data_IF_802203982209
#
_entry.id   IF_802203982209
#
_cell.length_a   1.000
_cell.length_b   1.000
_cell.length_c   1.000
_cell.angle_alpha   90.00
_cell.angle_beta   90.00
_cell.angle_gamma   90.00
#
_symmetry.space_group_name_H-M   'P 1'
#
loop_
_entity.id
_entity.type
_entity.pdbx_description
1 polymer ?
#
# COMPACT_ATOMS: atom_id res chain seq x y z
N UNK A 1 4.59 3.10 -4.97
CA UNK A 1 4.70 1.31 -5.52
C UNK A 1 3.84 1.11 -4.00
N UNK A 2 2.44 0.21 -3.09
CA UNK A 2 2.34 0.35 -1.91
C UNK A 2 3.06 -0.93 -1.64
N UNK A 3 3.31 -1.17 -0.36
CA UNK A 3 3.97 -2.66 -0.46
C UNK A 3 2.99 -3.06 0.79
N UNK A 4 2.89 -4.68 0.70
CA UNK A 4 1.33 -5.17 1.25
C UNK A 4 2.13 -6.73 2.24
N UNK A 5 1.51 -6.71 2.80
CA UNK A 5 1.72 -7.53 3.87
C UNK A 5 1.29 -9.13 3.47
N UNK A 6 1.32 -10.10 3.43
CA UNK A 6 0.06 -11.37 2.97
C UNK A 6 0.23 -12.19 4.33
N UNK A 7 -0.89 -12.54 4.34
CA UNK A 7 -1.31 -13.71 5.57
C UNK A 7 -2.43 -14.61 5.23
N UNK A 8 -1.70 -15.92 5.37
CA UNK A 8 -3.00 -17.17 4.99
C UNK A 8 -2.85 -17.81 5.86
N UNK A 9 -4.64 -17.99 6.18
CA UNK A 9 -4.76 -19.12 7.20
C UNK A 9 -6.05 -20.20 6.64
N UNK A 10 -5.66 -21.52 6.86
CA UNK A 10 -7.04 -22.55 6.76
C UNK A 10 -8.13 -21.93 6.63
N UNK A 11 -9.24 -22.29 6.12
CA UNK A 11 -10.53 -21.92 6.57
C UNK A 11 -10.91 -22.96 7.66
N UNK A 12 -11.99 -22.95 8.45
CA UNK A 12 -12.64 -23.04 9.56
C UNK A 12 -13.46 -24.48 8.68
N UNK A 13 -12.90 -25.52 9.51
CA UNK A 13 -13.71 -26.46 9.07
C UNK A 13 -15.01 -26.94 9.64
N UNK A 14 -15.44 -26.73 10.70
CA UNK A 14 -16.41 -26.93 11.74
C UNK A 14 -16.68 -25.48 12.35
N UNK A 15 -18.11 -25.16 12.45
CA UNK A 15 -18.37 -23.96 13.05
C UNK A 15 -18.39 -24.63 14.42
N UNK A 16 -18.07 -23.64 15.58
CA UNK A 16 -18.45 -23.77 17.38
C UNK A 16 -19.89 -23.30 17.54
N UNK A 17 -20.01 -23.97 18.16
CA UNK A 17 -21.62 -24.52 18.56
C UNK A 17 -22.17 -23.29 20.04
N UNK A 18 -23.03 -21.87 19.14
CA UNK A 18 -23.39 -21.03 20.31
C UNK A 18 -24.47 -21.07 20.30
N UNK A 19 -25.14 -20.25 21.29
CA UNK A 19 -26.64 -19.70 21.06
C UNK A 19 -27.88 -19.31 20.29
N UNK A 20 -26.94 -18.49 19.29
CA UNK A 20 -27.50 -17.97 18.31
C UNK A 20 -27.47 -18.48 16.88
N UNK A 21 -26.46 -19.54 16.82
CA UNK A 21 -26.23 -20.51 15.75
C UNK A 21 -27.30 -21.38 15.36
N UNK A 22 -28.25 -21.97 15.08
CA UNK A 22 -29.32 -22.90 15.53
C UNK A 22 -28.86 -24.39 14.14
N UNK A 23 -28.48 -23.78 13.17
CA UNK A 23 -28.06 -24.55 11.98
C UNK A 23 -26.65 -24.95 12.45
N UNK A 24 -25.88 -25.86 11.38
CA UNK A 24 -24.39 -25.75 11.04
C UNK A 24 -23.95 -24.93 10.29
N UNK A 25 -25.02 -24.52 9.31
CA UNK A 25 -24.76 -23.21 8.55
C UNK A 25 -24.62 -22.15 8.94
N UNK A 26 -25.41 -21.69 9.79
CA UNK A 26 -25.29 -20.69 10.75
C UNK A 26 -23.98 -20.66 11.50
N UNK A 27 -23.55 -21.56 12.23
CA UNK A 27 -22.56 -21.78 13.36
C UNK A 27 -21.10 -22.07 12.59
N UNK A 28 -20.98 -22.21 11.19
CA UNK A 28 -19.86 -21.92 10.08
C UNK A 28 -19.39 -20.75 9.87
N UNK A 29 -21.11 -19.94 9.31
CA UNK A 29 -20.86 -18.56 9.24
C UNK A 29 -20.68 -17.70 10.31
N UNK A 30 -20.88 -17.84 11.22
CA UNK A 30 -20.67 -17.49 12.57
C UNK A 30 -18.95 -17.05 12.87
N UNK A 31 -18.47 -18.93 12.88
CA UNK A 31 -17.11 -18.87 13.34
C UNK A 31 -16.30 -18.62 12.16
N UNK A 32 -16.48 -18.52 10.81
CA UNK A 32 -15.87 -17.67 9.51
C UNK A 32 -16.17 -15.93 10.13
N UNK A 33 -17.81 -15.16 10.02
CA UNK A 33 -17.10 -13.81 10.58
C UNK A 33 -16.23 -13.76 11.45
N UNK A 34 -16.25 -14.43 12.98
CA UNK A 34 -15.52 -14.37 14.10
C UNK A 34 -13.77 -14.39 13.54
N UNK A 35 -13.23 -15.21 12.58
CA UNK A 35 -12.46 -15.25 11.82
C UNK A 35 -11.84 -13.97 11.33
N UNK A 36 -12.65 -13.99 10.41
CA UNK A 36 -12.23 -12.57 9.51
C UNK A 36 -12.13 -11.21 10.45
N UNK A 37 -13.21 -11.18 11.24
CA UNK A 37 -13.64 -10.06 12.18
C UNK A 37 -12.29 -9.40 13.40
N UNK A 38 -11.61 -10.63 13.42
CA UNK A 38 -10.61 -10.73 14.23
C UNK A 38 -9.17 -10.64 13.75
N UNK A 39 -8.80 -10.74 12.44
CA UNK A 39 -7.74 -10.29 11.71
C UNK A 39 -8.05 -8.80 11.52
N UNK A 40 -9.52 -8.65 11.09
CA UNK A 40 -9.93 -7.04 10.66
C UNK A 40 -9.26 -6.38 11.94
N UNK A 41 -9.69 -6.27 13.08
CA UNK A 41 -9.12 -5.32 13.65
C UNK A 41 -7.65 -5.59 14.14
N UNK A 42 -6.99 -6.76 13.62
CA UNK A 42 -5.57 -6.21 13.97
C UNK A 42 -5.30 -5.46 12.50
N UNK A 43 -5.78 -4.96 11.61
CA UNK A 43 -5.36 -4.03 10.21
C UNK A 43 -5.46 -5.19 9.08
N UNK A 44 -5.85 -6.53 9.31
CA UNK A 44 -5.79 -6.73 8.34
C UNK A 44 -7.12 -7.12 7.66
N UNK A 45 -6.82 -7.06 5.85
CA UNK A 45 -7.88 -7.22 5.09
C UNK A 45 -8.35 -8.03 4.24
N UNK A 46 -9.54 -8.73 4.52
CA UNK A 46 -9.63 -10.24 3.59
C UNK A 46 -9.52 -9.70 2.30
N UNK A 47 -9.23 -10.80 1.67
CA UNK A 47 -9.00 -10.31 0.03
C UNK A 47 -9.92 -11.63 -0.69
N UNK A 48 -9.93 -13.14 -0.51
CA UNK A 48 -10.34 -14.01 -1.19
C UNK A 48 -10.31 -15.47 -0.07
N UNK A 49 -11.15 -16.70 -0.64
CA UNK A 49 -10.80 -17.73 0.08
C UNK A 49 -10.37 -18.29 -1.40
N UNK A 50 -8.85 -19.29 -1.38
CA UNK A 50 -8.24 -19.93 -1.89
C UNK A 50 -8.67 -21.22 -1.67
N UNK A 51 -9.02 -22.38 -2.98
CA UNK A 51 -8.89 -24.10 -2.51
C UNK A 51 -7.81 -24.36 -3.23
N UNK A 52 -7.16 -24.91 -2.18
CA UNK A 52 -5.44 -25.67 -2.58
C UNK A 52 -5.63 -26.98 -2.55
N UNK A 53 -4.72 -28.30 -3.21
CA UNK A 53 -4.52 -29.10 -3.00
C UNK A 53 -3.80 -29.46 -2.32
N UNK A 54 -3.55 -30.17 -1.90
CA UNK A 54 -2.56 -31.00 -0.38
C UNK A 54 -2.68 -32.23 -0.44
N UNK A 55 -1.35 -32.86 -0.95
CA UNK A 55 -0.78 -34.52 -0.92
C UNK A 55 -0.33 -34.53 0.64
N UNK A 56 -1.54 -35.72 0.96
CA UNK A 56 -1.21 -36.29 2.36
C UNK A 56 -0.88 -37.88 2.54
N UNK A 57 -0.20 -38.38 3.37
CA UNK A 57 0.36 -39.67 3.07
C UNK A 57 -1.31 -40.92 3.38
N UNK A 58 -1.79 -41.08 2.73
CA UNK A 58 -2.84 -42.27 2.47
C UNK A 58 -2.54 -43.82 2.59
N UNK A 59 -2.41 -44.16 4.00
CA UNK A 59 -2.49 -45.95 4.31
C UNK A 59 -0.88 -46.18 4.21
N UNK A 60 -0.51 -47.37 3.91
CA UNK A 60 0.59 -47.57 4.09
C UNK A 60 1.64 -47.36 2.90
N UNK A 61 1.07 -46.79 1.87
CA UNK A 61 2.19 -46.85 0.21
C UNK A 61 1.38 -45.89 -0.84
N UNK A 62 0.04 -45.23 0.07
CA UNK A 62 -0.73 -44.28 -1.04
C UNK A 62 -0.25 -42.52 -0.24
N UNK A 63 -0.82 -41.80 -1.59
CA UNK A 63 -0.70 -40.77 -1.53
C UNK A 63 -2.20 -39.80 -1.50
N UNK A 64 -2.51 -39.46 -1.17
CA UNK A 64 -4.44 -38.97 -1.00
C UNK A 64 -4.22 -36.92 -1.81
N UNK A 65 -4.52 -36.08 -2.86
CA UNK A 65 -4.54 -35.28 -2.63
C UNK A 65 -5.91 -34.66 -1.77
N UNK A 66 -5.68 -33.92 -0.90
CA UNK A 66 -6.88 -33.62 -0.21
C UNK A 66 -7.18 -31.49 -0.45
N UNK A 67 -8.10 -31.05 -0.98
CA UNK A 67 -8.50 -30.13 -1.38
C UNK A 67 -8.98 -29.19 0.18
N UNK A 68 -8.07 -27.40 0.62
CA UNK A 68 -8.34 -26.99 1.34
C UNK A 68 -8.49 -25.87 0.98
N UNK A 69 -9.63 -25.35 1.42
CA UNK A 69 -9.99 -23.97 1.61
C UNK A 69 -8.95 -22.81 2.39
N UNK A 70 -8.56 -21.98 1.67
CA UNK A 70 -7.75 -21.23 2.74
C UNK A 70 -8.16 -19.37 2.23
N UNK A 71 -8.26 -19.35 3.77
CA UNK A 71 -7.97 -17.16 3.83
C UNK A 71 -7.23 -16.85 3.26
N UNK A 72 -6.82 -15.51 2.60
CA UNK A 72 -6.20 -14.86 2.34
C UNK A 72 -6.33 -13.53 2.42
N UNK A 73 -5.34 -12.77 2.86
CA UNK A 73 -5.68 -11.93 4.07
C UNK A 73 -3.88 -10.99 3.58
N UNK A 74 -4.23 -9.06 3.67
CA UNK A 74 -3.65 -8.22 3.20
C UNK A 74 -3.39 -7.35 4.16
N UNK A 75 -2.22 -6.92 4.42
CA UNK A 75 -2.50 -5.65 5.18
C UNK A 75 -1.00 -4.73 4.42
N UNK A 76 -1.73 -3.33 4.81
CA UNK A 76 -0.32 -2.49 3.95
C UNK A 76 0.97 -2.16 4.89
N UNK A 77 2.15 -2.67 4.52
CA UNK A 77 3.51 -2.26 4.92
C UNK A 77 3.57 -0.45 5.32
N UNK A 78 3.53 -0.20 5.98
CA UNK A 78 3.83 1.27 6.75
C UNK A 78 4.51 2.05 5.43
N UNK A 79 3.23 2.87 4.84
CA UNK A 79 3.33 3.83 3.21
C UNK A 79 5.19 4.26 3.93
N UNK A 80 6.12 4.05 3.53
CA UNK A 80 7.88 5.11 3.80
C UNK A 80 6.79 6.12 3.38
N UNK A 81 7.86 7.21 4.32
CA UNK A 81 7.26 8.72 3.90
C UNK A 81 7.89 9.13 2.32
N UNK A 82 7.23 9.01 1.09
CA UNK A 82 7.37 9.52 0.30
C UNK A 82 8.39 11.19 0.34
N UNK A 83 9.25 10.76 0.47
CA UNK A 83 10.15 12.50 0.93
C UNK A 83 9.69 13.15 0.16
N UNK A 84 8.66 14.32 0.59
CA UNK A 84 7.80 15.69 0.33
C UNK A 84 9.01 16.19 0.10
N UNK A 85 9.58 16.29 -1.41
CA UNK A 85 10.73 17.12 -1.62
C UNK A 85 9.67 18.52 -1.88
N UNK A 86 9.79 19.36 -0.75
CA UNK A 86 9.02 20.96 -1.12
C UNK A 86 10.05 21.66 -1.60
N UNK A 87 9.59 21.70 -2.79
CA UNK A 87 10.08 22.91 -3.55
C UNK A 87 10.64 23.86 -2.96
N UNK A 88 12.18 24.43 -2.22
CA UNK A 88 12.19 26.05 -1.24
C UNK A 88 12.00 26.91 -2.37
N UNK A 89 11.08 27.71 -2.17
CA UNK A 89 10.57 28.89 -2.72
C UNK A 89 11.57 29.88 -3.00
N UNK A 90 12.28 29.74 -4.35
CA UNK A 90 13.61 30.87 -4.35
C UNK A 90 13.03 31.63 -4.03
N UNK A 91 13.11 33.16 -2.89
CA UNK A 91 12.78 34.12 -2.51
C UNK A 91 13.24 34.84 -3.57
N UNK A 92 12.76 35.87 -4.14
CA UNK A 92 13.40 36.84 -5.45
C UNK A 92 14.03 37.80 -4.34
N UNK A 93 15.63 37.65 -5.13
CA UNK A 93 16.51 38.49 -4.85
C UNK A 93 16.64 39.80 -5.28
N UNK A 94 16.41 40.49 -3.97
CA UNK A 94 16.01 42.39 -4.64
C UNK A 94 17.01 42.92 -5.57
N UNK A 95 16.46 43.11 -6.54
CA UNK A 95 16.70 43.71 -7.86
C UNK A 95 17.49 45.25 -7.38
N UNK A 96 18.95 45.13 -7.09
CA UNK A 96 19.52 46.40 -6.84
C UNK A 96 19.53 47.15 -8.01
N UNK A 97 18.65 48.21 -7.57
CA UNK A 97 18.78 49.12 -9.02
C UNK A 97 20.10 50.15 -8.25
N UNK A 98 21.04 49.65 -9.80
CA UNK A 98 21.91 50.55 -9.76
C UNK A 98 21.61 52.59 -10.21
N UNK A 99 21.56 53.21 -9.29
CA UNK A 99 21.24 54.13 -9.77
C UNK A 99 22.78 54.76 -11.08
N UNK A 100 22.17 54.60 -12.02
CA UNK A 100 23.22 55.31 -13.19
C UNK A 100 23.93 56.96 -12.56
N UNK A 101 24.61 57.50 -12.76
CA UNK A 101 25.34 58.33 -12.64
C UNK A 101 25.65 59.06 -14.12
N UNK A 102 24.53 60.23 -14.41
CA UNK A 102 24.56 60.51 -15.45
C UNK A 102 26.19 61.15 -16.16
N UNK A 103 26.74 59.93 -16.78
CA UNK A 103 27.99 61.04 -17.39
C UNK A 103 27.80 61.55 -18.70
N UNK A 104 28.06 63.42 -18.66
CA UNK A 104 27.99 63.56 -20.31
C UNK A 104 29.23 63.26 -21.15
N UNK A 105 28.80 62.63 -22.22
CA UNK A 105 29.07 61.95 -23.34
C UNK A 105 30.03 63.32 -23.69
N UNK A 106 31.18 63.29 -24.10
CA UNK A 106 31.55 64.54 -25.27
C UNK A 106 31.34 63.93 -26.58
N UNK A 107 31.19 64.82 -27.58
CA UNK A 107 30.51 64.99 -28.77
C UNK A 107 32.26 64.70 -30.10
N UNK A 108 32.18 63.84 -30.33
CA UNK A 108 33.13 63.99 -31.47
C UNK A 108 32.77 63.97 -32.55
N UNK A 109 33.66 65.68 -32.92
CA UNK A 109 33.37 65.73 -34.72
C UNK A 109 33.54 65.19 -35.64
N UNK A 110 33.26 65.51 -36.47
CA UNK A 110 33.62 64.46 -37.89
C UNK A 110 34.93 64.88 -38.17
N UNK A 111 35.04 63.25 -38.73
CA UNK A 111 36.62 63.28 -39.19
C UNK A 111 36.70 63.86 -40.82
N UNK A 112 37.98 64.05 -41.06
CA UNK A 112 38.31 64.67 -42.27
C UNK A 112 38.41 63.75 -43.42
N UNK A 113 37.98 63.85 -44.23
CA UNK A 113 38.44 62.90 -45.71
C UNK A 113 39.70 63.05 -46.18
N UNK A 114 40.55 62.00 -46.20
CA UNK A 114 41.44 62.15 -47.57
C UNK A 114 41.37 60.86 -48.58
#
# INVERSE_FOLDING_TARGET
MSLFEYKILPAPRRGEKSREAKTTVDRFALTLSQQINALARDGWEYLRADTLPCDERSGLTGTATHFHAMLVFRRKLLDLPAVVVTPMAVAPLPTVTVDAPSGAAPSLGPAPIR
#
